data_IF_604282000500
#
_entry.id   IF_604282000500
#
_cell.length_a   1.000
_cell.length_b   1.000
_cell.length_c   1.000
_cell.angle_alpha   90.00
_cell.angle_beta   90.00
_cell.angle_gamma   90.00
#
_symmetry.space_group_name_H-M   'P 1'
#
loop_
_entity.id
_entity.type
_entity.pdbx_description
1 polymer ?
#
# COMPACT_ATOMS: atom_id res chain seq x y z
N UNK A 1 -7.36 -3.20 -13.29
CA UNK A 1 -7.65 -4.67 -12.60
C UNK A 1 -7.15 -5.24 -13.17
N UNK A 2 -6.43 -6.83 -12.96
CA UNK A 2 -5.64 -7.44 -12.99
C UNK A 2 -6.34 -9.02 -12.54
N UNK A 3 -6.24 -9.95 -13.45
CA UNK A 3 -6.70 -11.43 -13.27
C UNK A 3 -8.43 -11.31 -13.89
N UNK A 4 -8.55 -12.80 -14.01
CA UNK A 4 -10.11 -13.23 -14.30
C UNK A 4 -11.19 -12.87 -13.39
N UNK A 5 -12.45 -12.61 -13.88
CA UNK A 5 -13.22 -12.26 -12.17
C UNK A 5 -13.79 -13.99 -12.39
N UNK A 6 -13.51 -14.55 -11.04
CA UNK A 6 -14.21 -15.87 -10.18
C UNK A 6 -14.55 -15.45 -8.74
N UNK A 7 -15.75 -16.30 -8.64
CA UNK A 7 -16.56 -15.99 -7.42
C UNK A 7 -15.55 -16.05 -6.07
N UNK A 8 -14.44 -17.30 -5.83
CA UNK A 8 -13.93 -17.26 -5.12
C UNK A 8 -12.65 -16.81 -4.81
N UNK A 9 -12.11 -16.01 -5.95
CA UNK A 9 -10.82 -15.37 -5.76
C UNK A 9 -10.68 -13.96 -4.61
N UNK A 10 -9.26 -13.90 -3.98
CA UNK A 10 -9.39 -12.51 -2.68
C UNK A 10 -9.46 -11.17 -3.64
N UNK A 11 -10.25 -10.70 -3.23
CA UNK A 11 -9.19 -9.09 -3.77
C UNK A 11 -9.05 -8.26 -3.01
N UNK A 12 -7.67 -7.89 -4.30
CA UNK A 12 -6.25 -7.71 -3.49
C UNK A 12 -6.30 -6.30 -4.22
N UNK A 13 -6.01 -4.93 -3.17
CA UNK A 13 -6.26 -3.65 -3.46
C UNK A 13 -4.89 -3.06 -3.39
N UNK A 14 -4.71 -2.17 -4.10
CA UNK A 14 -3.07 -1.67 -4.16
C UNK A 14 -3.84 0.52 -4.64
N UNK A 15 -3.40 1.15 -3.80
CA UNK A 15 -3.69 2.44 -3.72
C UNK A 15 -2.16 2.88 -4.13
N UNK A 16 -2.00 3.85 -4.50
CA UNK A 16 -0.84 4.66 -4.13
C UNK A 16 -0.37 6.20 -4.87
N UNK A 17 0.24 7.18 -4.01
CA UNK A 17 0.27 8.48 -4.31
C UNK A 17 -0.78 9.32 -4.03
N UNK A 18 -1.10 9.16 -2.93
CA UNK A 18 -2.53 10.18 -2.24
C UNK A 18 -2.00 11.44 -1.67
N UNK A 19 -0.46 11.39 -1.74
CA UNK A 19 0.00 12.66 -1.52
C UNK A 19 0.96 12.41 -2.88
N UNK A 20 0.81 13.82 -3.73
CA UNK A 20 1.31 14.47 -4.70
C UNK A 20 2.85 14.21 -4.67
N UNK A 21 3.79 14.56 -4.08
CA UNK A 21 4.85 14.58 -3.68
C UNK A 21 5.30 13.07 -4.01
N UNK A 22 4.92 11.91 -3.33
CA UNK A 22 5.56 10.92 -3.08
C UNK A 22 5.59 10.28 -4.10
N UNK A 23 6.60 10.75 -5.06
CA UNK A 23 6.46 9.75 -6.43
C UNK A 23 7.15 8.73 -6.39
N UNK A 24 7.69 8.18 -5.46
CA UNK A 24 8.25 7.10 -4.96
C UNK A 24 7.14 5.60 -4.99
N UNK A 25 6.40 5.91 -4.86
CA UNK A 25 4.64 5.40 -4.93
C UNK A 25 4.24 4.59 -6.18
N UNK A 26 4.12 5.62 -7.11
CA UNK A 26 4.19 5.03 -8.45
C UNK A 26 5.58 4.08 -8.88
N UNK A 27 6.64 4.60 -9.24
CA UNK A 27 7.38 3.27 -9.13
C UNK A 27 7.86 2.19 -8.39
N UNK A 28 7.08 2.00 -7.26
CA UNK A 28 7.01 0.87 -6.85
C UNK A 28 5.53 0.42 -7.39
N UNK A 29 4.37 0.52 -7.57
CA UNK A 29 3.73 0.16 -8.26
C UNK A 29 4.22 -0.60 -9.31
N UNK A 30 4.90 0.78 -10.25
CA UNK A 30 5.73 -0.53 -11.26
C UNK A 30 6.02 -1.35 -11.16
N UNK A 31 6.88 -1.51 -10.37
CA UNK A 31 7.57 -2.95 -10.38
C UNK A 31 6.76 -3.60 -10.14
N UNK A 32 5.79 -3.35 -9.07
CA UNK A 32 4.62 -4.55 -8.78
C UNK A 32 3.62 -5.09 -10.22
N UNK A 33 3.53 -3.99 -11.17
CA UNK A 33 2.99 -4.55 -12.21
C UNK A 33 3.87 -5.28 -13.47
N UNK A 34 4.86 -4.25 -13.23
CA UNK A 34 5.62 -5.46 -14.11
C UNK A 34 5.97 -6.95 -14.03
N UNK A 35 5.69 -7.32 -12.82
CA UNK A 35 6.26 -8.29 -12.16
C UNK A 35 4.78 -9.19 -12.36
N UNK A 36 3.39 -8.47 -11.79
CA UNK A 36 2.35 -9.33 -11.85
C UNK A 36 1.57 -9.53 -13.40
N UNK A 37 2.19 -8.40 -14.58
CA UNK A 37 1.91 -9.01 -15.80
C UNK A 37 2.49 -9.86 -16.28
N UNK A 38 3.84 -10.17 -15.87
CA UNK A 38 5.10 -11.03 -16.41
C UNK A 38 4.14 -12.51 -16.68
N UNK A 39 3.89 -13.43 -17.89
CA UNK A 39 3.61 -14.40 -18.16
C UNK A 39 4.41 -15.41 -17.78
N UNK A 40 5.67 -15.32 -17.57
CA UNK A 40 6.77 -16.19 -17.36
C UNK A 40 6.94 -16.40 -15.98
N UNK A 41 6.71 -15.43 -15.51
CA UNK A 41 6.68 -15.30 -13.53
C UNK A 41 5.70 -16.18 -12.86
N UNK A 42 6.37 -17.07 -12.06
CA UNK A 42 5.60 -18.77 -11.38
C UNK A 42 5.21 -17.85 -10.82
N UNK A 43 5.48 -16.93 -9.65
CA UNK A 43 5.13 -16.15 -8.40
C UNK A 43 3.60 -15.75 -9.08
N UNK A 44 4.29 -14.97 -9.94
CA UNK A 44 2.62 -14.14 -10.58
C UNK A 44 1.16 -14.49 -10.85
N UNK A 45 1.95 -16.22 -11.98
CA UNK A 45 0.99 -17.11 -12.44
C UNK A 45 0.49 -17.34 -10.95
N UNK A 46 0.49 -17.89 -9.86
CA UNK A 46 0.18 -18.51 -8.59
C UNK A 46 -0.89 -17.52 -7.75
N UNK A 47 -0.09 -15.70 -7.33
CA UNK A 47 -1.19 -15.01 -7.25
C UNK A 47 -2.50 -14.77 -8.00
N UNK A 48 -2.47 -14.53 -9.28
CA UNK A 48 -3.70 -14.46 -10.13
C UNK A 48 -4.42 -15.86 -10.45
N UNK A 49 -3.69 -16.64 -10.39
CA UNK A 49 -4.71 -18.50 -10.13
C UNK A 49 -5.45 -18.00 -8.54
N UNK A 50 -5.32 -17.21 -7.35
CA UNK A 50 -6.09 -16.66 -6.27
C UNK A 50 -6.69 -15.77 -5.93
N UNK A 51 -6.35 -14.29 -6.90
CA UNK A 51 -6.66 -13.00 -6.09
C UNK A 51 -6.56 -12.65 -7.67
N UNK A 52 -8.08 -11.03 -7.41
CA UNK A 52 -7.74 -10.09 -8.26
C UNK A 52 -7.50 -8.83 -7.85
N UNK A 53 -6.07 -8.32 -8.76
CA UNK A 53 -5.70 -7.37 -8.17
C UNK A 53 -6.54 -6.14 -8.79
N UNK A 54 -6.51 -4.97 -8.23
CA UNK A 54 -7.20 -3.56 -8.43
C UNK A 54 -6.55 -2.82 -8.08
N UNK A 55 -5.66 -2.34 -9.10
CA UNK A 55 -4.81 -1.31 -8.57
C UNK A 55 -4.79 0.25 -8.93
N UNK A 56 -4.63 1.13 -7.94
CA UNK A 56 -4.94 2.99 -8.69
C UNK A 56 -3.28 3.43 -8.18
N UNK A 57 -2.70 3.87 -9.60
CA UNK A 57 -1.19 3.90 -9.30
C UNK A 57 -0.86 5.49 -8.97
N UNK A 58 -2.09 6.31 -9.09
CA UNK A 58 -1.77 7.51 -8.83
C UNK A 58 -3.29 7.69 -8.21
N UNK A 59 -3.36 7.59 -6.89
CA UNK A 59 -5.34 8.51 -6.18
C UNK A 59 -4.94 10.19 -6.59
N UNK A 60 -4.17 10.37 -6.85
CA UNK A 60 -3.96 12.34 -6.54
C UNK A 60 -3.73 12.79 -7.98
N UNK A 61 -4.60 12.78 -8.67
CA UNK A 61 -3.42 12.98 -10.10
C UNK A 61 -4.12 14.86 -10.77
N UNK A 62 -4.90 15.33 -10.25
CA UNK A 62 -4.76 17.00 -10.59
C UNK A 62 -3.99 17.20 -9.46
N UNK A 63 -3.20 17.08 -8.08
CA UNK A 63 -2.30 17.43 -7.52
C UNK A 63 -1.00 16.93 -7.65
N UNK A 64 -0.77 15.79 -8.41
CA UNK A 64 0.47 15.34 -9.26
C UNK A 64 0.63 16.34 -10.45
N UNK A 65 -0.38 17.00 -11.52
CA UNK A 65 -0.38 17.97 -12.32
C UNK A 65 -0.46 19.06 -11.87
N UNK A 66 -0.14 19.17 -10.80
CA UNK A 66 -0.14 21.07 -10.70
C UNK A 66 0.94 20.88 -9.33
N UNK A 67 1.81 20.48 -9.52
CA UNK A 67 2.85 20.11 -8.82
C UNK A 67 2.91 20.35 -6.99
N UNK A 68 1.69 19.91 -6.73
CA UNK A 68 1.23 20.11 -5.10
C UNK A 68 2.43 18.91 -4.39
N UNK A 69 2.16 19.06 -2.87
CA UNK A 69 3.01 18.48 -1.81
C UNK A 69 1.89 17.38 -1.57
N UNK A 70 1.16 17.94 -1.00
CA UNK A 70 0.22 16.71 -0.26
C UNK A 70 -1.35 17.02 -0.92
N UNK A 71 -1.92 17.78 -1.02
CA UNK A 71 -3.58 18.35 -1.12
C UNK A 71 -3.95 17.77 -2.49
N UNK A 72 -5.04 17.42 -2.69
CA UNK A 72 -5.88 17.20 -4.29
C UNK A 72 -6.00 18.94 -4.78
N UNK A 73 -6.67 18.76 -6.16
CA UNK A 73 -7.23 19.89 -6.73
C UNK A 73 -7.78 21.13 -5.86
N UNK A 74 -8.79 20.74 -5.03
CA UNK A 74 -9.55 20.82 -4.17
C UNK A 74 -8.99 21.61 -2.59
N UNK A 75 -7.83 21.61 -3.15
CA UNK A 75 -7.24 21.94 -1.60
C UNK A 75 -7.52 20.53 -0.15
N UNK A 76 -7.95 19.84 -0.84
CA UNK A 76 -8.09 18.85 0.74
C UNK A 76 -6.59 17.10 0.61
N UNK A 77 -6.76 17.01 1.60
CA UNK A 77 -5.37 15.70 1.75
C UNK A 77 -6.38 14.35 1.93
N UNK A 78 -6.25 13.71 0.85
CA UNK A 78 -6.87 12.48 0.50
C UNK A 78 -6.83 11.38 1.84
N UNK A 79 -5.91 11.39 1.99
CA UNK A 79 -5.66 10.44 3.26
C UNK A 79 -6.26 11.06 4.85
N UNK A 80 -7.07 12.01 4.60
CA UNK A 80 -7.79 12.26 6.08
C UNK A 80 -9.85 12.15 5.24
N UNK A 81 -9.43 11.78 4.46
CA UNK A 81 -11.13 11.48 3.88
C UNK A 81 -11.72 10.52 3.56
N UNK A 82 -11.11 9.47 3.87
CA UNK A 82 -11.35 7.71 4.13
C UNK A 82 -12.99 7.95 5.19
N UNK A 83 -12.87 8.73 6.12
CA UNK A 83 -14.87 8.23 6.52
C UNK A 83 -15.47 8.68 6.04
N UNK A 84 -15.48 9.79 5.52
CA UNK A 84 -16.85 10.56 4.82
C UNK A 84 -16.23 11.40 3.74
N UNK A 85 -16.20 10.45 2.15
CA UNK A 85 -15.48 10.97 0.99
C UNK A 85 -16.91 11.42 0.46
N UNK A 86 -16.39 12.75 -0.39
CA UNK A 86 -17.30 13.45 -0.58
C UNK A 86 -17.11 13.75 -2.83
N UNK A 87 -17.84 13.88 -2.92
CA UNK A 87 -18.34 14.01 -4.95
C UNK A 87 -17.62 15.63 -4.89
N UNK A 88 -17.50 16.21 -3.68
CA UNK A 88 -17.08 17.52 -3.94
C UNK A 88 -15.62 17.64 -3.94
N UNK A 89 -15.18 17.26 -2.76
CA UNK A 89 -13.78 17.09 -1.95
C UNK A 89 -13.09 16.00 -2.39
N UNK A 90 -13.02 14.67 -2.66
CA UNK A 90 -12.42 13.85 -2.56
C UNK A 90 -13.06 12.84 -3.62
N UNK A 91 -13.83 13.39 -4.81
CA UNK A 91 -14.22 12.49 -5.61
C UNK A 91 -13.47 11.18 -6.01
N UNK A 92 -11.61 11.52 -6.04
CA UNK A 92 -10.92 9.89 -6.14
C UNK A 92 -11.34 9.10 -4.83
N UNK A 93 -11.38 9.70 -3.52
CA UNK A 93 -11.82 8.73 -2.47
C UNK A 93 -12.95 7.85 -2.74
N UNK A 94 -14.07 8.96 -2.93
CA UNK A 94 -15.44 9.07 -3.14
C UNK A 94 -15.60 7.26 -3.93
N UNK A 95 -15.05 7.42 -5.12
CA UNK A 95 -15.28 6.41 -5.96
C UNK A 95 -14.13 5.00 -6.17
N UNK A 96 -13.29 5.09 -5.63
CA UNK A 96 -12.24 4.19 -5.02
C UNK A 96 -13.41 3.24 -3.79
N UNK A 97 -13.75 4.10 -2.96
CA UNK A 97 -14.32 3.48 -1.81
C UNK A 97 -15.86 2.57 -2.60
N UNK A 98 -16.62 3.51 -3.32
CA UNK A 98 -17.92 2.67 -3.68
C UNK A 98 -17.22 1.23 -4.46
N UNK A 99 -16.47 1.18 -5.37
CA UNK A 99 -15.75 0.18 -5.90
C UNK A 99 -15.18 -0.66 -5.19
N UNK A 100 -14.74 -0.57 -4.08
CA UNK A 100 -14.27 -1.41 -3.07
C UNK A 100 -15.55 -2.21 -2.65
N UNK A 101 -16.44 -1.45 -2.18
CA UNK A 101 -17.67 -1.75 -1.79
C UNK A 101 -18.20 -2.77 -3.13
N UNK A 102 -18.46 -2.42 -4.34
CA UNK A 102 -18.73 -3.52 -4.96
C UNK A 102 -17.82 -4.58 -4.64
N UNK A 103 -16.56 -5.16 -4.47
CA UNK A 103 -15.48 -5.68 -5.01
C UNK A 103 -15.21 -6.86 -4.05
N UNK A 104 -15.62 -6.32 -2.87
CA UNK A 104 -14.90 -6.27 -1.21
C UNK A 104 -13.57 -5.97 -1.51
N UNK A 105 -12.69 -6.20 -0.12
CA UNK A 105 -11.43 -6.10 0.21
C UNK A 105 -10.70 -7.44 0.86
N UNK A 106 -9.77 -7.72 0.79
CA UNK A 106 -9.18 -9.33 1.04
C UNK A 106 -8.37 -8.76 1.76
N UNK A 107 -6.86 -7.49 1.01
CA UNK A 107 -5.82 -7.76 1.29
C UNK A 107 -6.09 -5.89 0.42
N UNK A 108 -5.12 -4.81 0.98
CA UNK A 108 -4.98 -3.77 1.06
C UNK A 108 -3.40 -2.96 1.33
N UNK A 109 -2.86 -2.52 0.45
CA UNK A 109 -1.61 -1.34 0.06
C UNK A 109 -1.91 0.08 -0.11
N UNK A 110 -1.38 0.91 0.81
CA UNK A 110 -1.23 2.30 0.54
C UNK A 110 0.33 2.85 0.45
N UNK A 111 0.38 3.18 -0.46
CA UNK A 111 1.97 2.90 -0.99
C UNK A 111 1.98 4.47 -0.53
N UNK A 112 3.06 4.99 0.31
CA UNK A 112 3.01 6.48 -0.01
C UNK A 112 4.75 6.21 0.77
N UNK A 113 5.59 7.86 0.65
CA UNK A 113 6.58 8.11 0.86
C UNK A 113 6.81 9.37 1.87
N UNK A 114 8.03 9.33 3.64
CA UNK A 114 7.82 9.76 4.26
C UNK A 114 9.69 10.90 3.75
N UNK A 115 9.18 11.92 3.91
CA UNK A 115 9.85 12.88 3.46
C UNK A 115 11.20 12.90 5.09
N UNK A 116 10.69 12.81 5.92
CA UNK A 116 12.39 13.05 6.88
C UNK A 116 12.46 11.89 7.45
N UNK A 117 11.46 10.78 7.67
CA UNK A 117 12.72 9.17 7.43
C UNK A 117 13.30 8.50 7.00
N UNK A 118 14.37 8.02 7.11
CA UNK A 118 15.84 8.00 5.84
C UNK A 118 15.74 6.15 6.18
N UNK A 119 13.90 5.32 5.87
CA UNK A 119 14.11 3.65 5.97
C UNK A 119 12.77 3.43 5.47
N UNK A 120 12.98 2.67 4.81
CA UNK A 120 11.26 2.10 3.85
C UNK A 120 10.92 1.48 6.15
N UNK A 121 9.31 1.28 5.98
CA UNK A 121 8.50 1.05 7.23
C UNK A 121 7.48 0.40 6.76
N UNK A 122 6.44 -0.05 7.36
CA UNK A 122 5.61 -0.27 7.44
C UNK A 122 4.30 -0.53 8.55
N UNK A 123 3.14 0.10 8.08
CA UNK A 123 2.23 0.40 9.03
C UNK A 123 1.00 -0.95 9.04
N UNK A 124 0.80 -1.11 10.13
CA UNK A 124 -0.62 -2.38 9.68
C UNK A 124 -1.56 -1.61 10.80
N UNK A 125 -2.70 -2.54 10.78
CA UNK A 125 -3.91 -1.98 11.54
C UNK A 125 -4.00 -2.41 12.41
N UNK A 126 -2.62 -1.94 13.45
CA UNK A 126 -3.20 -2.77 14.90
C UNK A 126 -3.64 -2.11 15.85
N UNK A 127 -4.17 -1.23 15.65
CA UNK A 127 -4.87 -0.10 16.62
C UNK A 127 -6.61 0.14 16.10
N UNK A 128 -6.67 -0.76 15.24
CA UNK A 128 -8.28 -0.33 14.69
C UNK A 128 -9.24 -1.27 15.57
N UNK A 129 -10.17 -0.71 16.17
CA UNK A 129 -11.39 -1.32 16.91
C UNK A 129 -11.68 -3.08 16.62
N UNK A 130 -11.34 -3.26 15.36
CA UNK A 130 -12.03 -4.46 14.76
C UNK A 130 -10.85 -5.45 14.73
N UNK A 131 -9.21 -4.95 15.39
CA UNK A 131 -7.95 -6.25 15.30
C UNK A 131 -8.63 -7.15 15.74
N UNK A 132 -8.18 -8.37 14.73
CA UNK A 132 -8.45 -9.74 15.25
C UNK A 132 -7.01 -10.61 15.50
N UNK A 133 -6.35 -11.71 15.94
CA UNK A 133 -5.39 -12.65 16.14
C UNK A 133 -4.87 -12.46 14.66
N UNK A 134 -5.97 -12.89 13.87
CA UNK A 134 -5.19 -13.78 12.32
C UNK A 134 -4.93 -12.13 11.42
N UNK A 135 -5.64 -10.90 11.62
CA UNK A 135 -4.77 -9.51 11.09
C UNK A 135 -3.47 -9.59 11.47
N UNK A 136 -3.19 -9.71 13.07
CA UNK A 136 -1.97 -9.51 13.30
C UNK A 136 -1.10 -10.52 13.04
N UNK A 137 -1.28 -11.62 13.22
CA UNK A 137 -0.69 -12.75 12.40
C UNK A 137 -0.26 -12.45 11.24
N UNK A 138 -0.89 -12.09 10.39
CA UNK A 138 -0.61 -12.32 8.59
C UNK A 138 -0.08 -10.74 8.75
N UNK A 139 0.31 -10.12 9.66
CA UNK A 139 0.60 -8.61 9.16
C UNK A 139 2.21 -9.03 9.85
N UNK A 140 2.50 -10.01 10.37
CA UNK A 140 4.10 -9.74 11.10
C UNK A 140 4.41 -11.01 10.23
N UNK A 141 3.99 -12.11 9.60
CA UNK A 141 4.56 -13.01 8.21
C UNK A 141 4.59 -11.90 7.23
N UNK A 142 3.62 -10.98 6.57
CA UNK A 142 4.20 -10.22 5.46
C UNK A 142 5.41 -9.51 5.84
N UNK A 143 5.55 -9.07 7.11
CA UNK A 143 6.64 -7.82 7.22
C UNK A 143 7.94 -9.25 7.15
N UNK A 144 7.96 -10.62 7.69
CA UNK A 144 8.60 -11.28 7.78
C UNK A 144 9.38 -11.83 6.23
N UNK A 145 8.84 -12.25 5.29
CA UNK A 145 8.52 -12.45 4.13
C UNK A 145 9.20 -11.52 3.58
N UNK A 146 8.99 -9.91 3.67
CA UNK A 146 9.29 -9.05 2.94
C UNK A 146 10.74 -8.40 2.99
N UNK A 147 11.00 -8.25 4.13
CA UNK A 147 12.36 -8.44 5.53
C UNK A 147 13.25 -9.61 4.48
N UNK A 148 12.94 -10.70 3.81
CA UNK A 148 14.03 -11.70 3.26
C UNK A 148 13.91 -11.46 2.23
N UNK A 149 13.14 -10.93 1.50
CA UNK A 149 12.65 -10.71 0.19
C UNK A 149 13.27 -9.45 -0.77
N UNK A 150 13.69 -8.87 0.52
CA UNK A 150 14.23 -7.39 -0.39
C UNK A 150 14.76 -6.22 0.95
N UNK A 151 16.22 -6.50 0.80
CA UNK A 151 17.17 -5.73 1.72
C UNK A 151 17.10 -4.47 1.97
N UNK A 152 16.34 -3.59 1.10
CA UNK A 152 16.01 -1.80 1.86
C UNK A 152 14.89 -2.13 2.89
N UNK A 153 14.39 -3.56 3.41
CA UNK A 153 13.21 -2.96 4.03
C UNK A 153 14.19 -4.13 5.53
N UNK A 154 13.56 -3.36 6.42
CA UNK A 154 13.86 -4.02 8.16
C UNK A 154 12.85 -3.67 8.85
N UNK A 155 12.64 -5.24 9.71
CA UNK A 155 11.75 -4.90 10.75
C UNK A 155 11.84 -4.30 11.92
N UNK A 156 11.02 -3.28 12.71
CA UNK A 156 11.45 -2.52 13.64
C UNK A 156 11.59 -0.98 13.06
N UNK A 157 11.92 -0.35 12.37
CA UNK A 157 11.31 0.56 11.86
C UNK A 157 10.07 1.16 11.89
N UNK A 158 9.61 2.56 12.35
CA UNK A 158 8.17 2.99 12.57
C UNK A 158 7.98 4.41 12.43
N UNK A 159 6.94 4.60 12.69
CA UNK A 159 7.08 6.21 13.19
C UNK A 159 7.61 6.44 14.89
N UNK A 160 8.32 7.70 14.96
CA UNK A 160 8.90 8.01 16.08
C UNK A 160 7.83 8.55 17.25
N UNK A 161 7.81 7.51 18.19
CA UNK A 161 6.97 7.55 19.56
C UNK A 161 6.40 6.31 19.54
N UNK A 162 6.18 5.81 18.66
CA UNK A 162 5.38 3.98 18.26
C UNK A 162 3.74 4.40 18.10
N UNK A 163 3.27 3.37 17.83
CA UNK A 163 1.92 3.21 17.58
C UNK A 163 0.96 4.48 18.44
N UNK A 164 0.17 4.97 18.26
CA UNK A 164 -1.07 5.96 18.76
C UNK A 164 -1.86 4.88 19.61
N UNK A 165 -2.69 5.34 20.56
CA UNK A 165 -3.48 4.53 21.22
C UNK A 165 -4.93 3.70 20.45
N UNK A 166 -5.12 4.31 19.27
CA UNK A 166 -6.21 4.57 18.79
C UNK A 166 -6.32 5.26 17.19
N UNK A 167 -6.35 4.11 16.19
CA UNK A 167 -6.45 4.19 14.57
C UNK A 167 -6.95 5.53 14.59
N UNK A 168 -6.35 6.65 13.77
CA UNK A 168 -6.74 7.66 12.82
C UNK A 168 -7.70 7.06 11.72
N UNK A 169 -8.55 6.43 11.46
CA UNK A 169 -9.59 5.97 10.35
C UNK A 169 -9.88 6.79 9.87
N UNK A 170 -9.76 8.00 9.81
CA UNK A 170 -9.74 9.47 8.74
C UNK A 170 -8.66 8.73 7.14
N UNK A 171 -7.49 7.96 7.65
CA UNK A 171 -6.20 7.27 6.86
C UNK A 171 -7.36 5.99 6.49
N UNK A 172 -6.72 5.74 4.96
CA UNK A 172 -6.94 4.91 4.18
C UNK A 172 -6.56 3.20 4.70
N UNK A 173 -5.38 3.03 5.12
CA UNK A 173 -5.30 1.99 5.54
C UNK A 173 -5.74 1.19 6.54
N UNK A 174 -6.13 2.33 7.56
CA UNK A 174 -6.99 2.19 9.14
C UNK A 174 -8.20 1.67 9.04
N UNK A 175 -8.99 2.53 8.32
CA UNK A 175 -10.24 2.54 7.76
C UNK A 175 -10.39 1.27 6.93
N UNK A 176 -9.67 1.48 6.12
CA UNK A 176 -9.88 0.15 5.19
C UNK A 176 -9.51 -0.96 5.97
N UNK A 177 -9.00 -1.57 6.77
CA UNK A 177 -8.37 -2.86 7.62
C UNK A 177 -9.98 -2.72 9.01
N UNK A 178 -10.41 -1.71 9.07
CA UNK A 178 -11.43 -1.42 10.27
C UNK A 178 -12.85 -2.04 9.39
N UNK A 179 -12.99 -1.43 8.33
CA UNK A 179 -14.36 -1.52 7.47
C UNK A 179 -14.59 -3.01 7.08
N UNK A 180 -13.21 -3.45 6.52
CA UNK A 180 -13.48 -4.83 5.43
C UNK A 180 -12.86 -6.10 6.22
N UNK A 181 -12.20 -5.73 7.63
CA UNK A 181 -11.63 -6.61 8.75
C UNK A 181 -10.79 -6.80 7.56
N UNK A 182 -9.75 -6.62 7.19
CA UNK A 182 -8.72 -7.33 6.37
C UNK A 182 -7.35 -7.28 6.27
N UNK A 183 -5.90 -7.59 5.74
CA UNK A 183 -4.85 -7.12 6.29
C UNK A 183 -4.69 -5.81 5.21
N UNK A 184 -4.29 -5.09 5.67
CA UNK A 184 -4.09 -3.34 5.17
C UNK A 184 -3.21 -3.18 5.70
N UNK A 185 -2.06 -2.83 4.71
CA UNK A 185 -0.85 -2.04 5.00
C UNK A 185 -0.35 -0.68 4.61
N UNK A 186 0.05 0.12 5.31
CA UNK A 186 0.49 1.07 4.92
C UNK A 186 2.37 1.07 4.22
N UNK A 187 2.99 1.18 3.24
CA UNK A 187 4.40 1.36 2.70
C UNK A 187 4.53 2.66 2.86
N UNK A 188 5.60 3.11 3.35
CA UNK A 188 6.70 4.46 3.61
C UNK A 188 7.66 4.17 2.67
N UNK A 189 8.20 4.93 1.89
CA UNK A 189 9.27 4.73 1.76
C UNK A 189 10.13 5.92 1.73
N UNK A 190 11.24 6.48 2.05
CA UNK A 190 12.47 7.25 2.43
C UNK A 190 12.54 8.30 0.89
N UNK A 191 12.18 9.51 1.05
CA UNK A 191 12.57 10.64 -0.14
C UNK A 191 14.01 10.74 -0.46
N UNK A 192 14.94 10.50 0.44
CA UNK A 192 16.34 10.81 0.03
C UNK A 192 17.15 9.48 0.11
N UNK A 193 17.29 8.75 1.29
CA UNK A 193 18.22 7.23 0.84
C UNK A 193 17.58 6.36 2.31
N UNK A 194 18.37 5.32 1.75
CA UNK A 194 17.89 4.60 3.21
C UNK A 194 19.11 4.26 4.14
N UNK A 195 18.05 4.68 5.42
CA UNK A 195 20.37 4.65 6.60
C UNK A 195 20.68 3.04 6.15
N UNK A 196 20.06 2.35 6.04
CA UNK A 196 20.62 0.64 6.94
C UNK A 196 21.40 0.36 5.23
N UNK A 197 21.16 0.79 4.20
CA UNK A 197 21.51 0.20 2.60
C UNK A 197 21.72 1.43 1.43
N UNK A 198 23.00 2.21 2.48
CA UNK A 198 22.87 3.36 1.56
C UNK A 198 23.49 3.40 0.29
N UNK A 199 23.21 4.29 -0.55
CA UNK A 199 23.75 4.46 -2.21
C UNK A 199 23.88 5.54 -2.00
N UNK A 200 25.46 5.72 -2.03
CA UNK A 200 26.24 7.22 -1.81
C UNK A 200 25.93 8.08 -3.14
N UNK A 201 25.53 7.20 -4.54
CA UNK A 201 25.34 7.61 -5.88
C UNK A 201 23.99 8.22 -6.40
N UNK A 202 23.10 7.76 -5.75
CA UNK A 202 21.67 7.30 -6.62
C UNK A 202 21.07 7.70 -4.95
N UNK A 203 20.95 7.72 -3.77
CA UNK A 203 20.02 7.53 -2.72
C UNK A 203 18.61 6.57 -2.90
N UNK A 204 17.87 7.06 -2.64
CA UNK A 204 16.21 6.45 -2.49
C UNK A 204 16.13 6.48 -4.34
N UNK A 205 16.28 5.54 -5.49
CA UNK A 205 16.27 5.65 -6.40
C UNK A 205 14.28 5.11 -7.23
N UNK A 206 14.26 5.03 -8.60
CA UNK A 206 13.14 4.19 -8.70
C UNK A 206 13.49 2.50 -8.85
N UNK A 207 14.62 2.29 -9.19
CA UNK A 207 14.83 1.37 -9.38
C UNK A 207 14.91 0.33 -7.92
N UNK A 208 15.13 1.29 -7.04
CA UNK A 208 14.84 0.66 -5.26
C UNK A 208 13.21 0.47 -5.10
N UNK A 209 12.40 1.67 -5.50
CA UNK A 209 10.85 1.53 -5.43
C UNK A 209 10.61 0.60 -6.08
N UNK A 210 10.74 0.03 -7.73
CA UNK A 210 10.26 -1.63 -8.15
C UNK A 210 10.56 -1.90 -7.36
N UNK A 211 11.90 -2.93 -6.98
CA UNK A 211 12.46 -3.58 -6.65
C UNK A 211 11.84 -4.17 -4.93
N UNK A 212 11.05 -3.10 -4.79
CA UNK A 212 10.10 -3.05 -3.48
C UNK A 212 9.11 -3.68 -3.77
N UNK A 213 8.36 -2.75 -4.74
CA UNK A 213 7.33 -3.32 -5.17
C UNK A 213 6.85 -4.28 -5.60
N UNK A 214 7.92 -5.16 -6.59
CA UNK A 214 8.00 -6.68 -6.99
C UNK A 214 8.02 -7.56 -5.63
N UNK A 215 8.82 -7.10 -4.72
CA UNK A 215 9.11 -7.94 -3.59
C UNK A 215 7.59 -7.90 -2.65
N UNK A 216 7.27 -6.47 -2.73
CA UNK A 216 5.54 -7.14 -1.51
C UNK A 216 4.92 -8.14 -2.14
N UNK A 217 5.32 -8.61 -3.73
CA UNK A 217 4.09 -10.04 -3.99
C UNK A 217 4.87 -11.14 -3.95
N UNK A 218 6.27 -11.27 -3.02
CA UNK A 218 6.29 -12.29 -2.00
C UNK A 218 5.78 -12.37 -1.04
N UNK A 219 6.23 -10.86 -0.37
CA UNK A 219 5.20 -11.30 0.92
C UNK A 219 3.88 -11.48 0.63
N UNK A 220 3.17 -10.58 0.23
CA UNK A 220 1.38 -11.28 -0.32
C UNK A 220 1.72 -12.39 -0.44
N UNK A 221 2.43 -13.48 -1.16
CA UNK A 221 2.12 -15.24 -1.29
C UNK A 221 1.93 -15.78 -0.18
N UNK A 222 2.82 -14.91 0.54
CA UNK A 222 3.41 -15.56 2.29
C UNK A 222 2.00 -16.02 3.19
N UNK A 223 0.88 -14.97 3.22
CA UNK A 223 -0.08 -15.14 3.60
C UNK A 223 -1.82 -14.96 2.77
N UNK A 224 -1.40 -15.05 1.79
CA UNK A 224 -2.58 -15.26 0.57
C UNK A 224 -3.59 -16.13 0.96
N UNK A 225 -3.20 -17.13 1.23
CA UNK A 225 -4.03 -18.05 1.76
C UNK A 225 -4.74 -17.94 3.15
N UNK A 226 -4.42 -17.11 3.69
CA UNK A 226 -4.57 -16.95 5.39
C UNK A 226 -5.47 -15.46 5.21
N UNK A 227 -6.21 -14.94 4.10
CA UNK A 227 -6.63 -13.83 4.07
C UNK A 227 -7.91 -13.46 4.56
N UNK A 228 -8.78 -14.81 4.74
CA UNK A 228 -10.19 -15.35 5.04
C UNK A 228 -10.19 -16.07 6.08
#
# INVERSE_FOLDING_TARGET
>A
RIGETQQEKFACWVCARQHPSETMAEWFVEGLLERLVDADDFLARKLLSKAIFYVVPCMNPDGAWHGRTRRNGGNVDLNREWVEPSMEKSPEVFFVQKKMCETNVDFFMDIHGDEELPYVFLGGPLEVPSLTETMRKNFRAFQAALETANPDYKRGYEYPGGPPPTADLRMAWNYIGEKFQCLSILVEQPFKDCEHALDLEKGWSPERSRKLGASSLVALNSVIDQLR
#
